data_IF_460095480375
#
_entry.id   IF_460095480375
#
_cell.length_a   1.000
_cell.length_b   1.000
_cell.length_c   1.000
_cell.angle_alpha   90.00
_cell.angle_beta   90.00
_cell.angle_gamma   90.00
#
_symmetry.space_group_name_H-M   'P 1'
#
loop_
_entity.id
_entity.type
_entity.pdbx_description
1 polymer ?
#
# COMPACT_ATOMS: atom_id res chain seq x y z
N UNK A 1 2.35 7.79 10.09
CA UNK A 1 0.86 7.46 9.43
C UNK A 1 0.83 6.38 10.35
N UNK A 2 -0.71 5.81 10.45
CA UNK A 2 -1.04 4.74 10.84
C UNK A 2 -1.82 4.04 9.57
N UNK A 3 -1.13 2.14 9.40
CA UNK A 3 -1.84 1.23 8.95
C UNK A 3 -3.34 1.23 8.78
N UNK A 4 -3.86 1.94 7.51
CA UNK A 4 -5.37 1.67 7.16
C UNK A 4 -5.62 0.69 5.96
N UNK A 5 -6.20 -0.32 6.51
CA UNK A 5 -5.85 -2.00 5.32
C UNK A 5 -7.25 -1.22 3.77
N UNK A 6 -8.26 -0.34 4.12
CA UNK A 6 -9.18 0.16 3.22
C UNK A 6 -8.35 1.07 2.14
N UNK A 7 -7.55 2.24 2.90
CA UNK A 7 -7.08 2.89 2.42
C UNK A 7 -5.42 2.73 0.91
N UNK A 8 -5.13 1.10 1.91
CA UNK A 8 -3.80 0.71 1.51
C UNK A 8 -4.45 -0.15 -0.12
N UNK A 9 -5.35 -0.48 -0.23
CA UNK A 9 -6.06 -1.37 -0.75
C UNK A 9 -6.68 -0.67 -1.96
N UNK A 10 -7.11 0.56 -1.50
CA UNK A 10 -7.84 1.76 -2.90
C UNK A 10 -6.32 2.19 -3.29
N UNK A 11 -5.28 2.62 -2.36
CA UNK A 11 -4.04 3.17 -3.53
C UNK A 11 -3.48 1.54 -4.03
N UNK A 12 -3.28 0.56 -3.69
CA UNK A 12 -3.01 0.05 -4.72
C UNK A 12 -3.70 -0.40 -5.73
N UNK A 13 -5.25 -0.19 -5.80
CA UNK A 13 -6.70 -0.52 -6.86
C UNK A 13 -5.87 0.68 -7.87
N UNK A 14 -5.56 1.65 -7.11
CA UNK A 14 -5.13 3.22 -7.98
C UNK A 14 -3.70 3.17 -8.88
N UNK A 15 -3.19 2.55 -8.19
CA UNK A 15 -1.61 2.42 -8.85
C UNK A 15 -1.02 0.80 -9.64
N UNK A 16 -1.34 0.58 -10.65
CA UNK A 16 -0.77 -0.27 -11.36
C UNK A 16 0.71 -0.69 -10.85
N UNK A 17 1.90 0.23 -10.83
CA UNK A 17 3.08 -0.02 -10.23
C UNK A 17 2.93 -1.01 -8.48
N UNK A 18 1.95 -0.45 -7.79
CA UNK A 18 1.81 -1.01 -6.53
C UNK A 18 1.38 -2.83 -6.85
N UNK A 19 0.40 -2.71 -7.56
CA UNK A 19 -0.52 -4.26 -7.92
C UNK A 19 0.51 -4.29 -8.40
N UNK A 20 1.38 -4.47 -9.11
CA UNK A 20 3.13 -5.66 -9.62
C UNK A 20 3.75 -5.55 -8.09
N UNK A 21 4.29 -4.82 -7.65
CA UNK A 21 4.54 -5.03 -6.08
C UNK A 21 4.06 -5.93 -5.58
N UNK A 22 2.98 -5.63 -5.45
CA UNK A 22 1.81 -6.33 -4.42
C UNK A 22 2.53 -8.10 -4.74
N UNK A 23 2.07 -8.10 -5.99
CA UNK A 23 1.85 -9.43 -6.63
C UNK A 23 3.72 -10.00 -6.45
N UNK A 24 4.36 -9.37 -6.24
CA UNK A 24 5.96 -10.30 -6.70
C UNK A 24 6.66 -10.12 -4.65
N UNK A 25 6.22 -9.18 -3.81
CA UNK A 25 6.09 -9.00 -2.81
C UNK A 25 5.47 -10.87 -2.28
N UNK A 26 4.16 -11.21 -2.84
CA UNK A 26 3.44 -12.45 -2.51
C UNK A 26 4.01 -13.58 -3.00
N UNK A 27 4.35 -13.22 -4.22
CA UNK A 27 4.88 -14.74 -5.23
C UNK A 27 7.00 -14.72 -4.42
N UNK A 28 7.46 -13.76 -4.51
CA UNK A 28 8.97 -13.68 -3.93
C UNK A 28 9.01 -14.59 -2.23
N UNK A 29 8.20 -14.17 -1.21
CA UNK A 29 8.23 -14.38 0.02
C UNK A 29 6.78 -15.49 0.42
N UNK A 30 6.34 -15.71 -0.46
CA UNK A 30 5.36 -16.70 -0.15
C UNK A 30 3.98 -16.48 0.56
N UNK A 31 4.11 -14.80 0.87
CA UNK A 31 3.20 -13.91 1.48
C UNK A 31 1.72 -14.14 1.46
N UNK A 32 0.49 -13.90 2.57
CA UNK A 32 -0.15 -13.93 2.23
C UNK A 32 -0.83 -12.55 2.23
N UNK A 33 -1.83 -11.90 1.61
CA UNK A 33 -2.10 -10.50 1.03
C UNK A 33 -2.20 -9.96 1.94
N UNK A 34 -2.82 -10.33 3.34
CA UNK A 34 -2.88 -9.10 4.68
C UNK A 34 -1.55 -8.65 4.94
N UNK A 35 -0.36 -9.93 5.29
CA UNK A 35 0.69 -9.57 5.18
C UNK A 35 1.88 -8.75 4.37
N UNK A 36 1.27 -8.97 2.84
CA UNK A 36 1.97 -8.20 2.05
C UNK A 36 1.89 -7.02 1.60
N UNK A 37 0.05 -6.22 1.84
CA UNK A 37 -0.02 -5.34 1.88
C UNK A 37 0.39 -4.43 3.07
N UNK A 38 1.15 -5.21 4.26
CA UNK A 38 1.31 -4.42 5.26
C UNK A 38 3.23 -3.83 5.23
N UNK A 39 3.47 -5.38 4.40
CA UNK A 39 5.10 -4.84 4.18
C UNK A 39 5.20 -3.87 2.72
N UNK A 40 4.02 -3.47 1.83
CA UNK A 40 4.14 -2.67 0.84
C UNK A 40 3.69 -1.41 1.46
N UNK A 41 3.26 -1.58 2.55
CA UNK A 41 2.78 -0.36 3.47
C UNK A 41 4.33 0.34 3.53
N UNK A 42 4.51 -0.78 4.86
CA UNK A 42 6.39 0.10 5.13
C UNK A 42 7.21 0.27 4.12
N UNK A 43 7.51 -0.24 3.02
CA UNK A 43 8.60 -0.24 2.29
C UNK A 43 7.72 1.06 1.06
N UNK A 44 6.50 1.23 0.50
CA UNK A 44 6.62 2.54 -0.16
C UNK A 44 5.84 3.57 0.08
N UNK A 45 5.28 3.38 1.47
CA UNK A 45 4.37 4.66 2.22
C UNK A 45 4.71 5.17 3.67
N UNK A 46 5.26 4.02 4.11
CA UNK A 46 6.17 4.63 5.82
C UNK A 46 7.22 5.15 6.01
N UNK A 47 7.87 6.03 6.97
CA UNK A 47 9.18 6.54 6.90
C UNK A 47 9.28 7.74 5.34
N UNK A 48 8.46 8.29 4.87
CA UNK A 48 8.54 8.74 3.20
C UNK A 48 8.50 8.41 2.31
N UNK A 49 8.10 7.00 1.90
CA UNK A 49 7.73 6.46 0.64
C UNK A 49 7.30 7.28 0.07
N UNK A 50 7.74 6.97 -1.37
CA UNK A 50 7.25 7.33 -3.03
C UNK A 50 5.64 7.35 -2.50
N UNK A 51 4.62 6.72 -1.91
CA UNK A 51 2.85 7.22 -2.14
C UNK A 51 2.52 7.45 -0.52
N UNK A 52 3.46 7.72 0.21
CA UNK A 52 3.31 8.64 1.45
C UNK A 52 2.27 9.96 1.23
N UNK A 53 1.98 11.04 0.22
CA UNK A 53 1.34 11.78 -0.16
C UNK A 53 0.36 11.11 -0.37
N UNK A 54 0.53 10.18 -1.81
CA UNK A 54 -0.94 9.82 -2.40
C UNK A 54 -1.79 8.70 -1.42
N UNK A 55 -1.05 7.61 0.23
CA UNK A 55 -1.97 7.52 0.89
C UNK A 55 -2.44 7.95 2.18
N UNK A 56 -1.75 9.34 2.11
CA UNK A 56 -2.51 10.51 3.34
C UNK A 56 -3.82 11.39 2.61
N UNK A 57 -3.71 11.25 0.97
CA UNK A 57 -4.58 11.86 0.38
C UNK A 57 -6.35 11.10 0.75
N UNK A 58 -5.92 10.01 0.85
CA UNK A 58 -7.04 8.75 0.79
C UNK A 58 -7.46 8.88 2.52
N UNK A 59 -7.08 9.11 3.22
CA UNK A 59 -7.60 9.65 4.62
C UNK A 59 -8.43 11.08 4.68
N UNK A 60 -8.26 12.01 3.95
CA UNK A 60 -9.13 13.41 3.93
C UNK A 60 -10.44 12.95 3.35
N UNK A 61 -11.81 13.43 4.55
CA UNK A 61 -12.86 12.63 3.94
C UNK A 61 -12.97 14.09 2.56
N UNK A 62 -13.37 13.34 2.02
CA UNK A 62 -14.13 13.86 0.40
C UNK A 62 -15.35 14.75 1.22
N UNK A 63 -14.91 15.66 1.37
CA UNK A 63 -15.52 16.92 1.55
C UNK A 63 -17.09 17.16 0.59
#
# INVERSE_FOLDING_TARGET
>A
MKYIKTQMKQLVKENKELQTHLKTLMEEHDLEKNFALKALYHSEVADGGKYQLAYQALDLPKG
#
